data_IF_913988967321
#
_entry.id   IF_913988967321
#
_cell.length_a   1.000
_cell.length_b   1.000
_cell.length_c   1.000
_cell.angle_alpha   90.00
_cell.angle_beta   90.00
_cell.angle_gamma   90.00
#
_symmetry.space_group_name_H-M   'P 1'
#
loop_
_entity.id
_entity.type
_entity.pdbx_description
1 polymer ?
#
# COMPACT_ATOMS: atom_id res chain seq x y z
N UNK A 1 -9.36 -4.57 -12.08
CA UNK A 1 -9.30 -5.64 -11.64
C UNK A 1 -9.97 -5.32 -10.60
N UNK A 2 -10.40 -6.60 -10.17
CA UNK A 2 -11.52 -6.47 -8.41
C UNK A 2 -10.92 -6.93 -7.83
N UNK A 3 -11.21 -6.66 -6.44
CA UNK A 3 -10.96 -7.12 -5.22
C UNK A 3 -12.00 -7.55 -4.29
N UNK A 4 -12.17 -8.37 -3.41
CA UNK A 4 -12.68 -8.86 -2.75
C UNK A 4 -12.05 -8.72 -1.05
N UNK A 5 -12.63 -7.31 -0.64
CA UNK A 5 -12.44 -7.01 0.68
C UNK A 5 -13.35 -8.14 1.46
N UNK A 6 -12.60 -8.40 2.96
CA UNK A 6 -13.04 -9.90 3.89
C UNK A 6 -13.01 -8.84 5.10
N UNK A 7 -13.21 -7.94 5.83
CA UNK A 7 -12.48 -7.24 7.24
C UNK A 7 -13.04 -8.12 8.16
N UNK A 8 -11.82 -7.98 9.11
CA UNK A 8 -11.80 -9.29 10.14
C UNK A 8 -11.28 -8.51 11.60
N UNK A 9 -11.87 -8.85 12.42
CA UNK A 9 -11.74 -8.11 13.86
C UNK A 9 -10.09 -7.80 13.97
N UNK A 10 -9.80 -6.71 14.29
CA UNK A 10 -8.05 -6.48 14.30
C UNK A 10 -7.75 -6.03 16.00
N UNK A 11 -8.70 -6.36 16.60
CA UNK A 11 -8.53 -5.21 18.11
C UNK A 11 -7.42 -6.50 19.19
N UNK A 12 -6.51 -6.05 19.87
CA UNK A 12 -5.61 -6.68 20.48
C UNK A 12 -6.12 -7.50 21.78
N UNK A 13 -7.24 -6.83 22.18
CA UNK A 13 -7.38 -7.43 23.62
C UNK A 13 -8.99 -8.75 23.17
N UNK A 14 -8.96 -8.86 22.46
CA UNK A 14 -9.97 -10.19 21.31
C UNK A 14 -8.94 -11.33 20.92
N UNK A 15 -9.02 -11.84 21.99
CA UNK A 15 -8.18 -13.32 21.64
C UNK A 15 -8.50 -13.63 19.98
N UNK A 16 -6.96 -14.12 19.39
CA UNK A 16 -7.44 -14.53 17.87
C UNK A 16 -8.27 -15.25 17.65
N UNK A 17 -8.59 -16.54 18.10
CA UNK A 17 -9.58 -17.96 18.39
C UNK A 17 -11.41 -17.07 17.99
N UNK A 18 -11.63 -15.95 19.07
CA UNK A 18 -13.02 -14.78 19.07
C UNK A 18 -12.92 -13.90 17.81
N UNK A 19 -12.36 -13.60 17.50
CA UNK A 19 -12.54 -12.69 16.35
C UNK A 19 -13.63 -12.74 15.43
N UNK A 20 -14.17 -12.17 14.83
CA UNK A 20 -15.17 -12.53 13.74
C UNK A 20 -14.87 -11.72 12.26
N UNK A 21 -15.57 -12.55 11.52
CA UNK A 21 -15.01 -12.53 10.52
C UNK A 21 -16.11 -11.37 9.51
N UNK A 22 -16.06 -9.82 9.13
CA UNK A 22 -17.58 -9.43 8.74
C UNK A 22 -17.68 -9.27 7.49
N UNK A 23 -18.97 -8.55 7.22
CA UNK A 23 -19.67 -8.52 6.18
C UNK A 23 -18.42 -8.34 4.68
N UNK A 24 -18.11 -9.49 3.47
CA UNK A 24 -17.55 -9.21 2.58
C UNK A 24 -18.04 -8.04 1.51
N UNK A 25 -17.00 -7.22 0.78
CA UNK A 25 -17.36 -6.30 -0.43
C UNK A 25 -16.31 -6.85 -1.11
N UNK A 26 -17.01 -6.49 -2.77
CA UNK A 26 -16.68 -6.47 -4.15
C UNK A 26 -16.54 -5.28 -4.17
N UNK A 27 -15.22 -4.65 -4.69
CA UNK A 27 -14.56 -3.37 -4.75
C UNK A 27 -13.78 -3.29 -6.16
N UNK A 28 -14.08 -2.42 -7.21
CA UNK A 28 -13.05 -1.92 -8.29
C UNK A 28 -12.81 -0.16 -7.91
N UNK A 29 -11.93 0.39 -8.31
CA UNK A 29 -11.86 1.76 -7.91
C UNK A 29 -12.40 2.57 -8.86
N UNK A 30 -13.48 3.68 -8.24
CA UNK A 30 -14.16 4.11 -9.06
C UNK A 30 -12.90 5.23 -9.88
N UNK A 31 -13.40 6.34 -10.54
CA UNK A 31 -12.69 7.14 -11.37
C UNK A 31 -11.37 8.08 -10.51
N UNK A 32 -12.53 8.56 -9.66
CA UNK A 32 -11.65 9.53 -8.49
C UNK A 32 -10.50 8.40 -7.62
N UNK A 33 -11.20 7.26 -7.02
CA UNK A 33 -9.72 6.25 -6.84
C UNK A 33 -8.57 5.70 -7.63
N UNK A 34 -9.19 5.59 -8.68
CA UNK A 34 -7.78 5.35 -9.80
C UNK A 34 -7.46 6.45 -10.33
N UNK A 35 -7.53 7.43 -10.54
CA UNK A 35 -6.73 8.58 -10.34
C UNK A 35 -6.12 9.10 -8.86
N UNK A 36 -6.69 8.42 -8.20
CA UNK A 36 -5.38 9.18 -6.76
C UNK A 36 -4.01 8.18 -6.64
N UNK A 37 -4.89 6.63 -6.89
CA UNK A 37 -3.95 5.93 -6.85
C UNK A 37 -2.80 5.55 -7.85
N UNK A 38 -3.54 6.12 -9.18
CA UNK A 38 -2.02 6.72 -10.33
C UNK A 38 -1.24 7.93 -10.23
N UNK A 39 -1.63 9.46 -9.78
CA UNK A 39 -1.00 10.28 -9.06
C UNK A 39 0.40 9.45 -8.07
N UNK A 40 -0.13 8.79 -7.19
CA UNK A 40 1.01 8.23 -6.27
C UNK A 40 1.68 7.32 -6.87
N UNK A 41 1.37 6.74 -7.48
CA UNK A 41 2.30 5.23 -8.03
C UNK A 41 3.02 6.27 -9.43
N UNK A 42 2.59 7.15 -9.98
CA UNK A 42 3.31 7.82 -10.97
C UNK A 42 4.80 8.62 -9.97
N UNK A 43 4.21 9.20 -9.06
CA UNK A 43 5.31 10.05 -8.17
C UNK A 43 6.21 8.83 -7.49
N UNK A 44 5.77 7.48 -7.01
CA UNK A 44 6.74 7.10 -6.26
C UNK A 44 7.54 5.97 -7.18
N UNK A 45 7.12 5.87 -8.83
CA UNK A 45 7.92 5.38 -9.35
C UNK A 45 8.86 6.30 -10.48
N UNK A 46 8.81 8.28 -10.10
CA UNK A 46 9.49 8.51 -10.78
C UNK A 46 10.87 9.06 -9.73
N UNK A 47 10.06 8.76 -8.30
CA UNK A 47 11.84 8.83 -7.56
C UNK A 47 12.14 7.35 -7.51
N UNK A 48 11.71 6.28 -7.65
CA UNK A 48 12.83 4.84 -8.09
C UNK A 48 13.11 5.36 -9.66
N UNK A 49 13.03 6.03 -10.54
CA UNK A 49 13.65 5.84 -11.92
C UNK A 49 14.40 6.41 -11.36
N UNK A 50 14.65 7.86 -11.13
CA UNK A 50 15.31 8.57 -10.93
C UNK A 50 16.25 8.25 -9.57
N UNK A 51 16.26 6.72 -9.03
CA UNK A 51 17.32 6.72 -8.27
C UNK A 51 17.42 6.77 -7.02
N UNK A 52 16.67 7.65 -6.30
CA UNK A 52 16.02 7.96 -5.61
C UNK A 52 15.37 7.13 -4.57
N UNK A 53 15.05 5.66 -4.38
CA UNK A 53 14.50 5.08 -3.77
C UNK A 53 14.90 5.07 -2.21
N UNK A 54 16.13 5.01 -1.84
CA UNK A 54 16.50 5.59 -0.46
C UNK A 54 15.73 6.58 0.12
N UNK A 55 15.16 7.45 -0.57
CA UNK A 55 14.73 8.79 -0.06
C UNK A 55 13.15 8.70 0.18
N UNK A 56 12.51 7.65 -0.11
CA UNK A 56 11.27 7.21 -0.18
C UNK A 56 11.38 6.75 1.18
N UNK A 57 10.23 7.83 2.22
CA UNK A 57 9.60 7.57 3.33
C UNK A 57 8.36 6.73 3.12
N UNK A 58 7.75 6.10 4.22
CA UNK A 58 6.61 6.16 4.04
C UNK A 58 5.36 7.59 4.38
N UNK A 59 5.80 8.50 4.03
CA UNK A 59 5.26 9.46 4.13
C UNK A 59 4.93 10.25 2.99
N UNK A 60 5.55 9.22 1.67
CA UNK A 60 5.03 9.72 0.19
C UNK A 60 3.78 8.96 -0.18
N UNK A 61 3.60 9.79 -0.93
CA UNK A 61 2.35 9.47 -1.57
C UNK A 61 0.86 9.97 -0.57
N UNK A 62 -0.05 10.32 -0.74
CA UNK A 62 -1.58 10.41 -0.30
C UNK A 62 -2.70 8.79 -0.06
N UNK A 63 -2.15 8.25 -0.88
CA UNK A 63 -3.41 6.64 -0.64
C UNK A 63 -2.39 5.51 -0.84
N UNK A 64 -1.44 5.56 -1.65
CA UNK A 64 -0.55 4.82 -2.05
C UNK A 64 0.57 5.21 -1.32
N UNK A 65 1.52 3.72 -0.92
CA UNK A 65 2.91 3.91 -0.46
C UNK A 65 4.02 3.07 -0.56
N UNK A 66 4.97 3.28 -0.49
CA UNK A 66 5.94 2.63 -0.74
C UNK A 66 6.82 1.80 0.88
N UNK A 67 6.85 0.97 1.03
CA UNK A 67 7.16 0.21 2.16
C UNK A 67 8.52 -1.13 2.31
N UNK A 68 9.78 -1.02 2.38
CA UNK A 68 10.00 -2.44 2.68
C UNK A 68 9.04 -3.69 2.87
N UNK A 69 9.31 -4.47 2.04
CA UNK A 69 8.16 -5.92 1.95
C UNK A 69 9.55 -6.94 2.06
N UNK A 70 10.22 -6.98 3.20
CA UNK A 70 11.72 -8.74 3.64
C UNK A 70 11.39 -9.26 4.49
N UNK A 71 11.62 -10.44 4.09
CA UNK A 71 11.35 -11.74 5.10
C UNK A 71 11.94 -11.54 6.20
N UNK A 72 13.05 -10.86 5.76
CA UNK A 72 14.19 -10.66 6.75
C UNK A 72 15.04 -9.52 6.23
N UNK A 73 15.65 -8.49 7.13
CA UNK A 73 16.73 -7.89 6.93
C UNK A 73 18.21 -7.92 5.96
N UNK A 74 17.98 -9.34 5.37
CA UNK A 74 19.23 -10.12 4.79
C UNK A 74 19.06 -10.12 3.16
N UNK A 75 17.67 -9.67 3.15
CA UNK A 75 16.89 -10.17 1.87
C UNK A 75 17.30 -8.65 1.09
N UNK A 76 17.98 -8.65 -0.23
CA UNK A 76 18.16 -7.92 -0.84
C UNK A 76 17.87 -7.54 -2.74
N UNK A 77 17.47 -7.08 -3.11
CA UNK A 77 17.34 -6.72 -4.63
C UNK A 77 17.85 -5.42 -5.22
N UNK A 78 18.35 -5.97 -6.76
CA UNK A 78 18.87 -4.70 -7.13
C UNK A 78 17.99 -3.92 -7.31
N UNK A 79 18.56 -2.54 -7.29
CA UNK A 79 18.00 -1.02 -8.19
C UNK A 79 18.82 0.27 -8.22
N UNK A 80 18.22 0.85 -9.05
CA UNK A 80 19.17 2.23 -9.28
C UNK A 80 19.49 3.08 -8.79
N UNK A 81 20.84 3.32 -8.31
CA UNK A 81 21.28 4.50 -7.23
C UNK A 81 20.89 6.10 -8.43
N UNK A 82 21.49 6.76 -7.46
CA UNK A 82 21.51 8.37 -7.42
C UNK A 82 22.27 9.11 -8.84
N UNK A 83 23.07 7.93 -9.03
CA UNK A 83 23.95 8.45 -10.41
C UNK A 83 23.79 7.50 -11.52
N UNK A 84 23.07 6.53 -11.40
CA UNK A 84 22.49 5.36 -12.36
C UNK A 84 23.13 4.31 -11.96
N UNK A 85 24.04 4.47 -11.04
CA UNK A 85 24.96 2.76 -10.39
C UNK A 85 23.79 1.61 -10.39
N UNK A 86 23.99 0.83 -10.35
CA UNK A 86 23.23 -0.45 -10.15
C UNK A 86 24.09 -0.62 -8.58
N UNK A 87 22.35 -0.64 -7.56
CA UNK A 87 22.99 -0.66 -6.51
C UNK A 87 22.05 -2.48 -5.71
N UNK A 88 22.21 -2.38 -4.66
CA UNK A 88 21.82 -3.75 -3.70
C UNK A 88 21.00 -2.93 -2.55
N UNK A 89 19.64 -2.87 -2.48
CA UNK A 89 18.45 -2.44 -1.52
C UNK A 89 17.80 -3.50 -0.69
N UNK A 90 16.80 -2.67 0.36
CA UNK A 90 15.41 -3.87 0.52
C UNK A 90 14.73 -3.75 -0.50
N UNK A 91 13.79 -5.32 -0.72
CA UNK A 91 12.96 -4.94 -1.50
C UNK A 91 11.82 -4.39 -1.22
N UNK A 92 10.80 -3.81 -1.71
CA UNK A 92 10.14 -2.71 -1.42
C UNK A 92 8.58 -3.28 -2.47
N UNK A 93 7.41 -2.89 -1.38
CA UNK A 93 5.98 -3.39 -1.97
C UNK A 93 5.19 -1.76 -1.32
N UNK A 94 4.65 -1.78 -2.69
CA UNK A 94 3.50 -0.75 -2.93
C UNK A 94 2.41 -1.34 -1.31
N UNK A 95 1.69 0.02 -0.47
CA UNK A 95 0.58 -0.36 0.02
C UNK A 95 -0.24 0.42 0.30
N UNK A 96 -1.55 0.24 0.09
CA UNK A 96 -2.88 1.05 0.55
C UNK A 96 -2.83 1.89 2.00
N UNK A 97 -2.87 2.76 2.21
CA UNK A 97 -2.85 3.45 3.57
C UNK A 97 -3.97 3.93 3.85
N UNK A 98 -4.18 3.87 5.05
CA UNK A 98 -5.39 3.17 5.76
C UNK A 98 -6.54 4.48 5.53
N UNK A 99 -6.53 5.69 5.29
CA UNK A 99 -7.06 6.71 5.00
C UNK A 99 -7.85 6.34 3.35
N UNK A 100 -7.30 5.28 2.49
CA UNK A 100 -7.95 5.38 1.32
C UNK A 100 -8.83 3.92 1.69
N UNK A 101 -8.60 3.02 2.14
CA UNK A 101 -9.01 1.38 3.02
C UNK A 101 -10.47 2.20 3.60
N UNK A 102 -10.27 3.25 4.91
CA UNK A 102 -11.56 3.68 5.35
C UNK A 102 -12.34 4.21 5.03
N UNK A 103 -12.08 5.36 3.73
CA UNK A 103 -12.76 5.83 3.05
C UNK A 103 -13.48 4.58 2.00
N UNK A 104 -13.10 3.59 1.24
CA UNK A 104 -13.55 2.88 0.72
C UNK A 104 -14.67 1.75 1.52
N UNK A 105 -14.40 1.86 2.76
CA UNK A 105 -15.17 0.88 3.63
C UNK A 105 -16.93 1.58 4.70
N UNK A 106 -16.31 3.16 4.88
CA UNK A 106 -17.15 3.63 4.57
C UNK A 106 -18.17 4.01 3.49
N UNK A 107 -17.89 4.33 2.29
CA UNK A 107 -18.67 4.38 1.11
C UNK A 107 -19.48 3.60 0.95
N UNK A 108 -18.89 1.80 1.24
CA UNK A 108 -19.80 0.81 0.91
C UNK A 108 -20.96 0.50 2.24
N UNK A 109 -20.44 0.46 3.27
CA UNK A 109 -21.26 0.08 4.50
C UNK A 109 -21.98 1.68 5.30
N UNK A 110 -21.36 2.49 5.20
CA UNK A 110 -22.15 3.82 6.07
C UNK A 110 -23.04 4.83 5.14
N UNK A 111 -22.95 5.23 4.05
CA UNK A 111 -22.84 5.68 2.99
C UNK A 111 -24.13 5.47 1.77
N UNK A 112 -25.12 4.68 2.44
CA UNK A 112 -26.01 3.98 1.54
C UNK A 112 -27.23 4.57 1.31
#
# INVERSE_FOLDING_TARGET
KRVLWIPVEGERSIPLAKRRVGSPLLWSPNEEEDRQLREDWEELMDMIVLGQIERITARHGEYLQIRPKAANAKALTEAIGARGERILTLPRGFYLKKNFTSALLARHFLIQ
#
